data_IF_732672439656
#
_entry.id   IF_732672439656
#
_cell.length_a   1.000
_cell.length_b   1.000
_cell.length_c   1.000
_cell.angle_alpha   90.00
_cell.angle_beta   90.00
_cell.angle_gamma   90.00
#
_symmetry.space_group_name_H-M   'P 1'
#
loop_
_entity.id
_entity.type
_entity.pdbx_description
1 polymer ?
#
# COMPACT_ATOMS: atom_id res chain seq x y z
N UNK A 1 -25.04 30.83 -17.17
CA UNK A 1 -24.53 29.82 -17.12
C UNK A 1 -24.63 28.58 -15.66
N UNK A 2 -25.53 28.11 -16.18
CA UNK A 2 -26.19 26.93 -15.55
C UNK A 2 -25.48 26.17 -14.15
N UNK A 3 -26.55 25.84 -13.18
CA UNK A 3 -25.99 25.38 -12.32
C UNK A 3 -25.41 24.03 -12.58
N UNK A 4 -24.10 24.17 -12.16
CA UNK A 4 -23.22 22.50 -12.38
C UNK A 4 -24.36 21.62 -11.31
N UNK A 5 -24.92 20.25 -12.24
CA UNK A 5 -25.26 19.38 -12.21
C UNK A 5 -24.35 18.65 -11.34
N UNK A 6 -24.27 18.69 -9.94
CA UNK A 6 -23.42 17.29 -9.81
C UNK A 6 -23.57 16.07 -10.45
N UNK A 7 -23.42 15.29 -11.20
CA UNK A 7 -23.94 14.00 -11.54
C UNK A 7 -23.83 13.11 -9.99
N UNK A 8 -24.63 12.65 -9.56
CA UNK A 8 -24.58 11.75 -8.17
C UNK A 8 -24.04 10.45 -8.55
N UNK A 9 -23.11 10.20 -9.23
CA UNK A 9 -22.66 8.67 -9.63
C UNK A 9 -22.47 8.48 -8.70
N UNK A 10 -22.61 6.88 -8.73
CA UNK A 10 -22.52 5.89 -7.21
C UNK A 10 -21.25 5.45 -7.16
N UNK A 11 -20.42 5.98 -5.90
CA UNK A 11 -19.15 5.60 -5.76
C UNK A 11 -18.77 3.93 -5.96
N UNK A 12 -17.66 4.16 -6.07
CA UNK A 12 -17.05 3.12 -6.24
C UNK A 12 -16.08 2.56 -5.36
N UNK A 13 -15.84 1.08 -5.32
CA UNK A 13 -15.16 0.14 -4.50
C UNK A 13 -14.18 -0.32 -5.39
N UNK A 14 -12.68 -0.56 -4.73
CA UNK A 14 -11.60 -1.73 -5.34
C UNK A 14 -10.98 -2.04 -3.98
N UNK A 15 -10.95 -3.62 -4.11
CA UNK A 15 -10.82 -4.45 -3.15
C UNK A 15 -9.61 -5.24 -3.22
N UNK A 16 -8.57 -4.70 -2.67
CA UNK A 16 -7.61 -5.22 -2.87
C UNK A 16 -6.77 -6.51 -2.12
N UNK A 17 -7.00 -7.49 -2.74
CA UNK A 17 -6.45 -8.88 -1.46
C UNK A 17 -4.92 -9.73 -2.10
N UNK A 18 -4.42 -10.26 -0.87
CA UNK A 18 -2.95 -11.31 -1.58
C UNK A 18 -3.12 -12.39 -1.70
N UNK A 19 -2.45 -13.05 -2.17
CA UNK A 19 -2.18 -14.44 -2.51
C UNK A 19 -0.82 -14.91 -2.29
N UNK A 20 -0.95 -15.90 -2.60
CA UNK A 20 0.48 -16.76 -2.01
C UNK A 20 1.43 -16.71 -0.84
N UNK A 21 2.12 -15.61 -0.73
CA UNK A 21 2.73 -14.84 0.19
C UNK A 21 2.71 -13.45 0.76
N UNK A 22 3.17 -12.95 1.66
CA UNK A 22 3.12 -11.54 2.20
C UNK A 22 4.47 -11.06 1.38
N UNK A 23 4.03 -9.47 1.73
CA UNK A 23 5.10 -8.58 1.29
C UNK A 23 5.27 -8.64 -0.08
N UNK A 24 4.32 -9.18 -1.10
CA UNK A 24 3.94 -8.79 -2.50
C UNK A 24 3.98 -7.47 -3.07
N UNK A 25 3.49 -6.56 -2.23
CA UNK A 25 3.76 -5.24 -2.43
C UNK A 25 2.33 -4.37 -2.73
N UNK A 26 1.40 -4.91 -2.33
CA UNK A 26 -0.21 -4.84 -2.65
C UNK A 26 -0.08 -3.30 -2.47
N UNK A 27 0.23 -2.43 -0.94
CA UNK A 27 0.41 -1.40 -1.00
C UNK A 27 0.86 -0.48 -1.89
N UNK A 28 1.55 -0.95 -2.50
CA UNK A 28 2.19 -0.30 -4.21
C UNK A 28 1.87 -0.29 -4.92
N UNK A 29 0.80 -1.62 -5.47
CA UNK A 29 -0.31 -1.62 -6.63
C UNK A 29 -0.98 -0.55 -6.09
N UNK A 30 -2.19 -0.96 -5.04
CA UNK A 30 -3.17 0.13 -4.93
C UNK A 30 -2.77 1.54 -4.84
N UNK A 31 -1.58 1.68 -4.08
CA UNK A 31 -1.21 3.78 -4.40
C UNK A 31 -0.74 4.02 -6.16
N UNK A 32 -0.33 2.55 -6.43
CA UNK A 32 0.15 3.45 -8.14
C UNK A 32 -1.12 3.34 -8.23
N UNK A 33 -1.74 2.54 -8.90
CA UNK A 33 -3.09 2.81 -9.49
C UNK A 33 -4.25 3.71 -8.85
N UNK A 34 -4.39 3.87 -7.69
CA UNK A 34 -4.89 5.52 -7.13
C UNK A 34 -4.03 6.82 -7.85
N UNK A 35 -2.84 6.53 -7.73
CA UNK A 35 -2.11 7.56 -8.19
C UNK A 35 -2.49 8.06 -9.74
N UNK A 36 -2.41 7.02 -10.59
CA UNK A 36 -3.26 6.80 -12.46
C UNK A 36 -4.62 7.71 -12.65
N UNK A 37 -5.58 6.81 -11.56
CA UNK A 37 -6.85 7.42 -11.56
C UNK A 37 -7.02 8.83 -10.88
N UNK A 38 -6.23 9.25 -9.70
CA UNK A 38 -5.95 10.75 -9.74
C UNK A 38 -5.31 11.55 -11.00
N UNK A 39 -4.26 11.21 -11.69
CA UNK A 39 -4.46 11.52 -13.42
C UNK A 39 -5.10 11.81 -14.31
N UNK A 40 -6.33 10.32 -14.21
CA UNK A 40 -7.72 11.18 -14.63
C UNK A 40 -8.51 11.64 -14.00
N UNK A 41 -8.34 12.30 -13.18
CA UNK A 41 -9.62 13.71 -12.45
C UNK A 41 -10.22 12.70 -11.45
N UNK A 42 -10.02 11.23 -11.19
CA UNK A 42 -10.98 10.59 -10.25
C UNK A 42 -10.55 11.02 -8.84
N UNK A 43 -11.31 11.45 -7.77
CA UNK A 43 -10.90 11.58 -6.73
C UNK A 43 -10.92 10.50 -5.63
N UNK A 44 -9.70 9.99 -5.68
CA UNK A 44 -9.31 8.47 -5.04
C UNK A 44 -9.08 8.78 -3.27
N UNK A 45 -9.40 7.51 -2.35
CA UNK A 45 -8.93 7.46 -1.03
C UNK A 45 -8.06 6.09 -0.77
N UNK A 46 -7.28 5.75 -0.02
CA UNK A 46 -7.18 4.75 -0.30
C UNK A 46 -7.10 4.36 1.92
N UNK A 47 -7.52 2.99 2.00
CA UNK A 47 -7.68 2.42 3.29
C UNK A 47 -6.71 1.19 3.36
N UNK A 48 -6.52 0.62 4.79
CA UNK A 48 -5.56 -0.43 5.03
C UNK A 48 -6.32 -1.05 6.25
N UNK A 49 -6.66 -2.07 5.90
CA UNK A 49 -7.48 -3.40 6.67
C UNK A 49 -6.41 -4.57 7.57
N UNK A 50 -6.34 -4.48 8.45
CA UNK A 50 -4.89 -4.80 9.05
C UNK A 50 -5.81 -6.50 9.94
N UNK A 51 -5.55 -7.59 9.74
CA UNK A 51 -5.67 -8.44 10.56
C UNK A 51 -5.22 -8.50 11.76
N UNK A 52 -4.43 -8.22 11.74
CA UNK A 52 -3.39 -8.26 13.39
C UNK A 52 -4.85 -7.56 14.27
N UNK A 53 -4.34 -8.51 16.00
CA UNK A 53 -5.34 -8.24 16.83
C UNK A 53 -4.61 -6.02 17.93
N UNK A 54 -3.79 -5.90 17.42
CA UNK A 54 -3.24 -4.52 17.97
C UNK A 54 -4.56 -4.01 18.02
N UNK A 55 -4.61 -2.52 18.78
CA UNK A 55 -6.12 -1.64 18.36
C UNK A 55 -5.49 -0.90 17.47
N UNK A 56 -4.10 -0.41 17.59
CA UNK A 56 -2.99 0.55 17.48
C UNK A 56 -1.40 0.09 16.85
N UNK A 57 -0.49 0.36 16.04
CA UNK A 57 0.42 -0.32 15.86
C UNK A 57 1.73 0.48 16.95
N UNK A 58 1.42 1.38 17.69
CA UNK A 58 1.88 2.30 18.80
C UNK A 58 2.96 1.39 19.73
N UNK A 59 1.83 0.08 20.01
CA UNK A 59 2.31 -0.79 21.20
C UNK A 59 3.41 -2.15 20.53
N UNK A 60 3.73 -2.19 19.10
CA UNK A 60 4.52 -2.59 18.16
C UNK A 60 5.82 -2.24 17.91
N UNK A 61 6.76 -3.61 18.19
CA UNK A 61 8.24 -2.85 18.10
C UNK A 61 8.49 -2.48 16.77
N UNK A 62 9.02 -1.09 16.26
CA UNK A 62 9.41 -1.11 14.85
C UNK A 62 10.76 -2.01 14.47
N UNK A 63 10.95 -2.66 15.13
CA UNK A 63 12.14 -3.60 14.59
C UNK A 63 11.18 -5.10 13.87
N UNK A 64 10.12 -5.29 14.36
CA UNK A 64 9.13 -6.16 13.56
C UNK A 64 8.08 -5.69 13.01
N UNK A 65 7.54 -4.68 12.34
CA UNK A 65 6.46 -4.12 12.01
C UNK A 65 7.07 -2.84 10.79
N UNK A 66 8.28 -2.76 11.09
CA UNK A 66 8.76 -0.95 10.24
C UNK A 66 8.62 0.31 10.67
N UNK A 67 8.69 1.37 10.50
CA UNK A 67 8.33 3.03 11.13
C UNK A 67 6.66 2.49 11.42
N UNK A 68 6.56 3.31 12.77
CA UNK A 68 4.65 3.93 12.77
C UNK A 68 4.76 5.38 11.92
N UNK A 69 3.89 4.99 11.17
CA UNK A 69 3.60 6.27 10.58
C UNK A 69 2.42 7.17 11.10
N UNK A 70 2.74 8.66 11.33
CA UNK A 70 1.49 9.30 12.01
C UNK A 70 1.04 10.43 10.77
N UNK A 71 -0.48 10.07 11.15
CA UNK A 71 -1.02 11.12 10.01
C UNK A 71 -1.50 12.41 10.95
N UNK A 72 -1.83 13.50 9.92
CA UNK A 72 -2.16 14.31 10.48
C UNK A 72 -3.36 15.03 11.46
N UNK A 73 -4.18 13.57 11.84
CA UNK A 73 -5.20 13.56 13.14
C UNK A 73 -4.49 13.12 14.26
N UNK A 74 -3.35 12.47 14.36
CA UNK A 74 -2.39 12.18 15.12
C UNK A 74 -2.49 10.74 15.34
N UNK A 75 -3.36 10.58 14.50
CA UNK A 75 -2.81 8.57 14.31
C UNK A 75 -2.24 8.17 14.29
N UNK A 76 -1.51 6.78 15.47
CA UNK A 76 -0.45 6.10 14.67
C UNK A 76 -1.16 5.13 13.91
N UNK A 77 -0.55 5.34 12.85
CA UNK A 77 -0.69 3.68 12.33
C UNK A 77 0.17 2.61 11.02
N UNK A 78 -0.08 1.93 10.44
CA UNK A 78 0.97 0.87 9.84
C UNK A 78 1.51 2.07 8.93
N UNK A 79 2.94 1.55 8.16
CA UNK A 79 3.26 2.05 7.62
C UNK A 79 3.47 2.40 5.99
N UNK A 80 2.43 1.43 5.32
CA UNK A 80 1.35 1.41 4.25
C UNK A 80 0.74 2.87 3.87
N UNK A 81 0.14 2.99 5.23
CA UNK A 81 -0.42 4.61 4.90
C UNK A 81 0.40 5.62 4.85
N UNK A 82 1.84 5.90 4.60
CA UNK A 82 2.84 6.25 4.37
C UNK A 82 3.06 6.40 2.71
N UNK A 83 2.63 4.96 2.41
CA UNK A 83 2.85 4.89 0.71
C UNK A 83 1.62 5.59 0.07
N UNK A 84 0.06 5.68 0.63
CA UNK A 84 -0.48 6.01 0.37
C UNK A 84 -0.30 7.60 -0.04
N UNK A 85 -0.33 7.94 1.14
CA UNK A 85 0.46 9.94 0.89
C UNK A 85 1.34 10.06 0.13
N UNK A 86 2.41 9.40 -0.23
CA UNK A 86 3.25 9.79 -1.14
C UNK A 86 2.87 9.62 -2.71
N UNK A 87 1.85 8.64 -2.77
CA UNK A 87 1.75 8.64 -4.02
C UNK A 87 0.17 8.74 -4.41
N UNK A 88 -0.96 9.58 -3.82
CA UNK A 88 -1.97 9.84 -4.12
C UNK A 88 -2.40 11.57 -2.95
N UNK A 89 -2.93 11.94 -3.77
CA UNK A 89 -3.73 13.61 -2.61
C UNK A 89 -4.54 13.11 -1.88
N UNK A 90 -5.00 11.55 -1.34
CA UNK A 90 -6.44 11.59 -0.60
C UNK A 90 -5.66 11.86 0.75
N UNK A 91 -6.84 12.78 1.50
CA UNK A 91 -6.16 12.78 2.98
C UNK A 91 -6.70 11.94 3.58
N UNK A 92 -5.86 11.18 4.53
CA UNK A 92 -5.74 9.96 5.48
C UNK A 92 -6.06 10.44 6.76
N UNK A 93 -7.10 9.71 7.66
CA UNK A 93 -6.98 9.82 9.22
C UNK A 93 -7.09 8.91 9.53
N UNK A 94 -7.51 8.79 11.17
CA UNK A 94 -7.41 7.35 12.06
C UNK A 94 -8.89 6.33 11.16
N UNK A 95 -9.87 7.13 10.67
CA UNK A 95 -10.75 5.85 9.72
C UNK A 95 -9.82 5.44 8.26
N UNK A 96 -8.82 5.56 8.11
CA UNK A 96 -7.73 4.74 7.05
C UNK A 96 -7.52 3.45 7.11
N UNK A 97 -7.28 3.40 8.82
CA UNK A 97 -6.61 2.21 9.26
C UNK A 97 -7.15 1.64 9.92
N UNK A 98 -8.17 0.44 10.00
CA UNK A 98 -8.68 -0.74 10.67
C UNK A 98 -8.05 -1.92 10.62
N UNK A 99 -8.26 -2.00 12.07
CA UNK A 99 -7.62 -3.42 12.73
C UNK A 99 -8.16 -4.46 13.22
N UNK A 100 -7.93 -5.83 13.06
CA UNK A 100 -8.95 -6.77 14.10
C UNK A 100 -9.12 -5.87 15.42
N UNK A 101 -8.28 -5.61 15.81
CA UNK A 101 -8.12 -5.18 17.57
C UNK A 101 -9.26 -3.88 18.29
N UNK A 102 -9.23 -2.82 16.52
CA UNK A 102 -10.42 -2.05 16.70
C UNK A 102 -11.96 -3.03 16.27
N UNK A 103 -12.22 -3.47 15.56
CA UNK A 103 -13.35 -4.33 15.22
C UNK A 103 -14.17 -5.04 16.09
N UNK A 104 -13.18 -5.38 17.03
CA UNK A 104 -13.24 -7.10 18.26
C UNK A 104 -13.60 -5.87 19.31
N UNK A 105 -12.76 -4.84 19.92
CA UNK A 105 -13.16 -3.94 20.96
C UNK A 105 -14.77 -2.74 20.75
N UNK A 106 -14.91 -2.63 19.18
CA UNK A 106 -16.24 -1.72 19.09
C UNK A 106 -17.12 -2.51 19.05
N UNK A 107 -17.28 -3.76 19.17
CA UNK A 107 -18.24 -4.94 18.81
C UNK A 107 -18.62 -5.48 20.14
N UNK A 108 -17.54 -5.37 21.14
CA UNK A 108 -18.07 -6.11 22.63
C UNK A 108 -18.24 -4.70 23.22
N UNK A 109 -17.69 -3.56 23.39
CA UNK A 109 -18.18 -2.22 23.87
C UNK A 109 -19.69 -2.06 23.99
N UNK A 110 -19.97 -2.08 22.20
CA UNK A 110 -21.77 -2.24 22.15
C UNK A 110 -22.32 -3.14 22.79
N UNK A 111 -21.87 -4.35 22.75
CA UNK A 111 -22.44 -5.35 23.58
C UNK A 111 -22.67 -5.37 24.83
N UNK A 112 -21.37 -4.63 25.49
CA UNK A 112 -21.30 -4.64 27.28
C UNK A 112 -22.40 -3.69 27.21
N UNK A 113 -22.49 -2.36 26.31
CA UNK A 113 -23.70 -1.20 26.25
C UNK A 113 -25.06 -1.70 26.11
N UNK A 114 -25.66 -3.18 26.04
CA UNK A 114 -26.93 -3.41 25.56
C UNK A 114 -27.25 -3.01 24.05
N UNK A 115 -26.57 -2.70 23.31
CA UNK A 115 -26.97 -2.41 21.70
C UNK A 115 -27.50 -2.83 20.74
N UNK A 116 -26.85 -4.34 21.36
CA UNK A 116 -27.56 -5.79 20.53
C UNK A 116 -28.92 -6.19 20.98
N UNK A 117 -29.67 -5.50 22.58
CA UNK A 117 -30.74 -5.67 23.11
C UNK A 117 -30.96 -7.02 23.43
N UNK A 118 -29.91 -7.80 23.85
CA UNK A 118 -29.57 -8.78 24.57
C UNK A 118 -29.80 -9.87 23.42
N UNK A 119 -29.33 -9.96 22.07
CA UNK A 119 -28.79 -11.12 20.92
C UNK A 119 -27.72 -11.34 21.10
N UNK A 120 -27.69 -12.33 20.38
CA UNK A 120 -26.73 -13.44 20.44
C UNK A 120 -25.22 -12.54 19.49
N UNK A 121 -24.03 -12.56 20.20
CA UNK A 121 -23.38 -11.39 18.96
C UNK A 121 -22.43 -12.19 17.99
N UNK A 122 -22.22 -12.08 16.98
CA UNK A 122 -21.38 -13.22 16.34
C UNK A 122 -20.42 -12.56 15.36
N UNK A 123 -19.60 -13.43 14.55
CA UNK A 123 -18.95 -12.63 13.67
C UNK A 123 -19.83 -11.72 12.18
N UNK A 124 -20.41 -13.06 12.03
CA UNK A 124 -21.68 -12.56 10.99
C UNK A 124 -23.21 -12.27 11.89
N UNK A 125 -23.99 -11.27 11.67
CA UNK A 125 -23.57 -9.95 10.84
C UNK A 125 -22.75 -9.52 11.71
N UNK A 126 -22.75 -9.49 13.12
CA UNK A 126 -22.19 -7.93 13.91
C UNK A 126 -20.42 -7.89 13.54
N UNK A 127 -19.43 -8.49 13.48
CA UNK A 127 -18.29 -7.70 12.53
C UNK A 127 -18.20 -7.48 11.80
N UNK A 128 -18.37 -8.68 10.83
CA UNK A 128 -18.94 -7.88 9.41
C UNK A 128 -19.37 -6.92 9.69
N UNK A 129 -20.48 -6.19 10.02
CA UNK A 129 -21.07 -4.63 9.36
C UNK A 129 -20.50 -3.63 10.33
N UNK A 130 -19.87 -4.28 10.94
CA UNK A 130 -18.97 -2.95 11.65
C UNK A 130 -17.56 -3.18 10.82
N UNK A 131 -17.09 -3.74 10.38
CA UNK A 131 -16.15 -3.83 8.52
C UNK A 131 -16.72 -3.19 7.68
N UNK A 132 -17.99 -3.15 7.17
CA UNK A 132 -18.71 -3.11 6.39
C UNK A 132 -19.76 -1.20 6.40
N UNK A 133 -19.72 -1.14 7.79
CA UNK A 133 -19.64 0.14 8.38
C UNK A 133 -18.74 1.30 7.91
N UNK A 134 -17.45 0.96 8.45
CA UNK A 134 -16.13 1.58 8.64
C UNK A 134 -15.55 1.68 6.60
N UNK A 135 -15.89 0.83 5.61
CA UNK A 135 -15.80 0.79 4.28
C UNK A 135 -16.69 2.06 3.83
N UNK A 136 -17.92 1.72 4.47
CA UNK A 136 -19.05 3.43 4.09
C UNK A 136 -18.43 4.56 4.68
N UNK A 137 -17.73 4.81 5.68
CA UNK A 137 -17.75 6.16 6.34
C UNK A 137 -16.18 6.66 5.53
N UNK A 138 -15.45 5.56 5.37
CA UNK A 138 -14.16 6.11 4.40
C UNK A 138 -14.49 6.56 3.49
N UNK A 139 -15.91 6.25 2.40
CA UNK A 139 -15.51 6.58 0.93
C UNK A 139 -16.59 7.56 0.76
N UNK A 140 -16.52 8.32 1.85
CA UNK A 140 -17.57 10.09 2.04
C UNK A 140 -16.61 10.99 1.30
N UNK A 141 -17.17 11.69 0.83
CA UNK A 141 -16.83 13.09 -0.44
C UNK A 141 -15.73 12.30 -1.61
N UNK A 142 -15.37 11.18 -2.11
CA UNK A 142 -14.58 10.33 -2.75
C UNK A 142 -15.67 9.93 -4.18
N UNK A 143 -14.71 9.75 -5.14
CA UNK A 143 -15.40 8.96 -6.37
C UNK A 143 -15.07 7.30 -6.21
N UNK A 144 -13.99 7.21 -5.49
CA UNK A 144 -13.03 6.01 -5.48
C UNK A 144 -12.49 5.45 -4.16
N UNK A 145 -13.06 4.80 -3.58
CA UNK A 145 -12.07 3.81 -2.21
C UNK A 145 -11.51 2.66 -2.44
N UNK A 146 -10.32 2.69 -1.98
CA UNK A 146 -9.29 1.47 -2.52
C UNK A 146 -8.90 0.73 -1.03
N UNK A 147 -9.42 0.04 -0.84
CA UNK A 147 -9.10 -0.88 0.19
C UNK A 147 -8.62 -1.89 0.26
N UNK A 148 -7.28 -1.82 1.14
CA UNK A 148 -6.24 -3.01 0.92
C UNK A 148 -6.36 -3.52 2.04
N UNK A 149 -6.45 -4.64 1.77
CA UNK A 149 -6.26 -6.41 2.77
C UNK A 149 -4.95 -6.85 3.42
N UNK A 150 -4.52 -6.46 4.64
CA UNK A 150 -3.23 -7.18 4.58
C UNK A 150 -3.04 -8.64 5.37
N UNK A 151 -2.36 -8.93 5.16
CA UNK A 151 -2.00 -10.61 5.41
C UNK A 151 -1.92 -11.19 3.75
N UNK A 152 -2.33 -12.82 3.55
CA UNK A 152 -2.40 -13.24 2.57
C UNK A 152 -4.23 -14.15 2.56
N UNK A 153 -4.67 -14.60 1.26
CA UNK A 153 -5.83 -15.37 1.53
C UNK A 153 -5.54 -16.82 1.50
N UNK A 154 -6.55 -17.13 2.95
CA UNK A 154 -6.40 -18.39 3.01
C UNK A 154 -6.09 -18.59 4.94
N UNK A 155 -5.09 -17.57 5.00
CA UNK A 155 -5.40 -17.38 6.24
C UNK A 155 -6.71 -17.08 7.39
N UNK A 156 -6.37 -17.56 8.65
CA UNK A 156 -7.53 -17.44 9.61
C UNK A 156 -8.09 -16.22 9.15
N UNK A 157 -6.65 -15.15 9.85
CA UNK A 157 -7.46 -13.58 10.31
C UNK A 157 -7.67 -13.00 9.37
N UNK A 158 -7.92 -13.26 8.01
CA UNK A 158 -8.59 -12.24 6.75
C UNK A 158 -10.17 -12.54 6.91
N UNK A 159 -10.19 -13.51 7.09
CA UNK A 159 -11.64 -14.39 7.23
C UNK A 159 -12.64 -13.32 7.07
N UNK A 160 -13.04 -12.63 8.39
CA UNK A 160 -13.80 -11.51 8.83
C UNK A 160 -13.62 -10.38 7.54
N UNK A 161 -12.55 -9.62 6.94
CA UNK A 161 -12.63 -8.97 6.20
C UNK A 161 -13.07 -9.30 4.92
N UNK A 162 -12.99 -10.45 4.42
CA UNK A 162 -13.19 -10.94 3.12
C UNK A 162 -14.53 -11.31 3.08
N UNK A 163 -15.03 -12.13 4.19
CA UNK A 163 -16.95 -12.26 4.19
C UNK A 163 -17.45 -11.05 3.93
N UNK A 164 -16.84 -9.76 4.97
CA UNK A 164 -17.63 -8.14 5.00
C UNK A 164 -17.28 -7.37 3.46
N UNK A 165 -16.63 -8.03 2.68
CA UNK A 165 -16.26 -7.42 1.59
C UNK A 165 -17.38 -8.26 0.08
N UNK A 166 -17.25 -9.26 0.30
CA UNK A 166 -18.63 -10.73 -0.36
C UNK A 166 -19.62 -9.54 0.15
N UNK A 167 -20.14 -9.64 1.45
CA UNK A 167 -21.43 -9.59 1.39
C UNK A 167 -21.50 -7.66 1.09
N UNK A 168 -20.63 -6.60 1.54
CA UNK A 168 -20.39 -5.13 0.70
C UNK A 168 -20.90 -5.23 -0.62
N UNK A 169 -20.39 -6.17 -1.53
CA UNK A 169 -20.22 -6.09 -3.02
C UNK A 169 -21.72 -6.26 -3.50
N UNK A 170 -22.35 -7.31 -2.87
CA UNK A 170 -23.84 -7.39 -2.93
C UNK A 170 -24.66 -6.37 -2.81
N UNK A 171 -24.49 -5.36 -1.75
CA UNK A 171 -24.97 -4.59 -1.07
C UNK A 171 -24.57 -2.76 -1.81
N UNK A 172 -23.20 -2.79 -2.69
CA UNK A 172 -23.21 -1.56 -2.94
C UNK A 172 -23.40 -2.04 -4.52
N UNK A 173 -24.06 -3.11 -5.06
CA UNK A 173 -23.93 -3.19 -6.51
C UNK A 173 -22.65 -3.63 -7.26
N UNK A 174 -22.93 -4.73 -8.29
CA UNK A 174 -21.67 -5.15 -9.01
C UNK A 174 -21.05 -4.57 -9.43
N UNK A 175 -21.72 -3.39 -10.67
CA UNK A 175 -21.29 -1.93 -10.73
C UNK A 175 -19.80 -0.93 -10.38
N UNK A 176 -20.39 -1.38 -9.37
CA UNK A 176 -19.52 -0.15 -7.99
C UNK A 176 -18.63 -1.19 -7.11
N UNK A 177 -18.18 -2.02 -7.67
CA UNK A 177 -17.05 -3.03 -6.88
C UNK A 177 -16.26 -3.59 -7.81
N UNK A 178 -15.05 -3.75 -7.53
CA UNK A 178 -14.03 -4.38 -8.28
C UNK A 178 -13.13 -5.52 -7.14
N UNK A 179 -12.83 -6.69 -7.54
CA UNK A 179 -11.82 -7.23 -6.84
C UNK A 179 -10.41 -7.44 -7.49
N UNK A 180 -9.54 -6.73 -7.16
CA UNK A 180 -8.21 -7.22 -7.61
C UNK A 180 -7.47 -8.26 -6.59
N UNK A 181 -6.57 -8.93 -6.99
CA UNK A 181 -5.78 -9.83 -6.38
C UNK A 181 -4.53 -9.88 -6.78
N UNK A 182 -3.51 -9.51 -5.77
CA UNK A 182 -2.12 -9.74 -6.14
C UNK A 182 -1.86 -10.94 -5.66
N UNK A 183 -0.65 -12.00 -6.44
CA UNK A 183 -0.23 -12.85 -6.62
C UNK A 183 1.30 -13.27 -7.16
N UNK A 184 1.49 -14.08 -7.23
CA UNK A 184 2.89 -14.13 -6.75
C UNK A 184 3.27 -15.52 -8.02
N UNK A 185 3.90 -15.12 -9.50
CA UNK A 185 4.29 -15.95 -10.57
C UNK A 185 5.72 -16.24 -10.17
N UNK A 186 6.51 -16.94 -9.62
CA UNK A 186 7.67 -17.33 -9.79
C UNK A 186 8.26 -17.86 -10.30
N UNK A 187 9.62 -17.76 -10.68
CA UNK A 187 10.51 -17.98 -11.85
C UNK A 187 11.02 -19.42 -11.02
N UNK A 188 11.15 -20.71 -11.70
CA UNK A 188 11.95 -21.74 -11.00
C UNK A 188 13.34 -21.97 -11.55
N UNK A 189 14.62 -21.24 -11.27
CA UNK A 189 15.48 -21.72 -11.83
C UNK A 189 16.42 -22.62 -12.10
N UNK A 190 16.08 -23.63 -11.67
CA UNK A 190 16.20 -25.30 -11.98
C UNK A 190 15.37 -25.83 -12.91
N UNK A 191 14.48 -25.36 -13.20
CA UNK A 191 13.26 -25.89 -14.46
C UNK A 191 13.46 -24.80 -15.50
N UNK A 192 13.90 -23.62 -15.57
CA UNK A 192 14.21 -22.63 -16.07
C UNK A 192 13.12 -21.64 -16.50
N UNK A 193 11.50 -21.66 -16.02
CA UNK A 193 10.34 -21.73 -16.31
C UNK A 193 9.20 -20.96 -15.26
N UNK A 194 8.72 -19.93 -15.82
CA UNK A 194 7.44 -19.42 -14.36
C UNK A 194 6.45 -20.68 -14.24
N UNK A 195 5.93 -20.10 -13.32
CA UNK A 195 5.04 -21.07 -12.71
C UNK A 195 3.28 -20.29 -12.34
N UNK A 196 2.62 -20.85 -13.07
CA UNK A 196 1.29 -20.37 -12.93
C UNK A 196 0.77 -20.89 -11.66
N UNK A 197 1.17 -22.03 -10.80
CA UNK A 197 0.48 -23.11 -10.35
C UNK A 197 -0.02 -21.88 -9.24
N UNK A 198 0.67 -21.72 -7.78
CA UNK A 198 0.67 -20.89 -7.13
C UNK A 198 -0.48 -20.01 -7.15
N UNK A 199 -0.42 -18.88 -8.24
CA UNK A 199 -2.00 -18.04 -8.63
C UNK A 199 -3.08 -18.66 -8.66
N UNK A 200 -2.77 -19.93 -9.63
CA UNK A 200 -4.57 -20.68 -9.47
C UNK A 200 -4.82 -21.21 -8.53
N UNK A 201 -3.88 -21.52 -7.27
CA UNK A 201 -4.49 -22.21 -6.08
C UNK A 201 -5.11 -20.51 -6.01
N UNK A 202 -4.18 -19.66 -5.11
CA UNK A 202 -4.89 -18.41 -4.36
C UNK A 202 -6.29 -17.74 -5.24
N UNK A 203 -6.45 -18.13 -6.28
CA UNK A 203 -7.90 -17.58 -7.07
C UNK A 203 -8.97 -18.80 -6.54
N UNK A 204 -8.38 -20.01 -6.62
CA UNK A 204 -9.20 -21.08 -6.04
C UNK A 204 -9.38 -20.85 -4.72
N UNK A 205 -8.88 -20.60 -3.46
CA UNK A 205 -8.83 -20.17 -2.34
C UNK A 205 -10.07 -18.80 -2.23
N UNK A 206 -9.72 -17.93 -2.77
CA UNK A 206 -10.63 -16.59 -3.49
C UNK A 206 -11.79 -17.23 -3.90
N UNK A 207 -11.85 -17.75 -4.03
CA UNK A 207 -13.06 -18.36 -4.87
C UNK A 207 -14.47 -19.58 -3.80
N UNK A 208 -13.43 -20.24 -2.92
CA UNK A 208 -14.05 -20.99 -2.03
C UNK A 208 -14.82 -19.89 -0.91
N UNK A 209 -14.36 -18.63 -0.76
CA UNK A 209 -15.00 -17.83 -0.28
C UNK A 209 -16.22 -16.79 -0.49
N UNK A 210 -16.62 -17.20 -2.24
CA UNK A 210 -17.23 -16.69 -3.16
C UNK A 210 -17.14 -15.07 -3.32
N UNK A 211 -15.37 -15.06 -3.29
CA UNK A 211 -15.15 -13.86 -4.26
C UNK A 211 -14.26 -14.50 -5.25
N UNK A 212 -14.87 -13.34 -6.64
CA UNK A 212 -14.29 -13.74 -8.02
C UNK A 212 -13.44 -12.13 -8.17
N UNK A 213 -12.02 -12.22 -8.57
CA UNK A 213 -11.50 -11.49 -8.83
C UNK A 213 -11.94 -11.09 -10.11
N UNK A 214 -11.54 -9.52 -10.39
CA UNK A 214 -12.07 -9.00 -11.70
C UNK A 214 -10.60 -8.72 -12.25
N UNK A 215 -9.63 -8.52 -11.53
CA UNK A 215 -8.35 -8.29 -11.88
C UNK A 215 -7.40 -9.02 -11.19
N UNK A 216 -6.38 -9.35 -11.73
CA UNK A 216 -4.89 -10.34 -11.52
C UNK A 216 -4.02 -9.47 -11.54
N UNK A 217 -3.35 -9.26 -10.54
CA UNK A 217 -1.90 -8.71 -10.25
C UNK A 217 -0.63 -9.44 -10.27
N UNK A 218 -0.16 -10.14 -11.32
CA UNK A 218 1.04 -10.94 -11.16
C UNK A 218 2.48 -10.27 -11.29
N UNK A 219 2.44 -10.62 -9.72
CA UNK A 219 4.29 -10.26 -9.17
C UNK A 219 5.40 -11.09 -10.06
N UNK A 220 5.91 -10.62 -10.55
CA UNK A 220 6.89 -11.83 -11.10
C UNK A 220 8.31 -10.70 -11.26
N UNK A 221 9.46 -11.65 -11.43
CA UNK A 221 10.92 -11.18 -11.63
C UNK A 221 11.30 -11.52 -13.55
N UNK A 222 10.28 -12.31 -13.94
CA UNK A 222 10.58 -12.31 -15.42
C UNK A 222 9.28 -12.14 -16.07
N UNK A 223 9.47 -11.14 -17.42
CA UNK A 223 8.51 -10.93 -18.15
C UNK A 223 7.32 -12.18 -18.45
N UNK A 224 6.12 -11.82 -18.75
CA UNK A 224 4.92 -12.73 -18.90
C UNK A 224 4.75 -12.77 -20.42
N UNK A 225 4.80 -13.89 -20.51
CA UNK A 225 4.59 -14.32 -22.58
C UNK A 225 2.91 -14.35 -22.50
N UNK A 226 1.84 -14.37 -23.53
CA UNK A 226 0.84 -14.21 -23.78
C UNK A 226 0.42 -15.89 -23.83
N UNK A 227 1.10 -17.12 -23.34
CA UNK A 227 0.75 -18.32 -23.49
C UNK A 227 0.35 -18.38 -21.57
N UNK A 228 1.23 -17.74 -21.15
CA UNK A 228 0.62 -17.91 -19.63
C UNK A 228 -0.11 -16.75 -18.99
N UNK A 229 -0.36 -15.75 -19.90
CA UNK A 229 -1.36 -14.78 -19.63
C UNK A 229 -2.84 -16.05 -20.15
N UNK A 230 -3.23 -16.39 -20.97
CA UNK A 230 -3.83 -17.14 -21.61
C UNK A 230 -4.50 -18.34 -20.80
N UNK A 231 -3.06 -18.54 -19.95
CA UNK A 231 -3.35 -19.98 -18.90
C UNK A 231 -3.90 -19.15 -17.84
N UNK A 232 -3.14 -18.60 -17.06
CA UNK A 232 -3.72 -17.74 -16.11
C UNK A 232 -5.46 -16.88 -16.11
N UNK A 233 -5.54 -16.87 -16.89
CA UNK A 233 -7.08 -15.64 -17.80
C UNK A 233 -8.11 -17.24 -17.53
N UNK A 234 -7.64 -18.48 -18.23
CA UNK A 234 -8.40 -19.74 -17.68
C UNK A 234 -8.68 -20.26 -17.25
N UNK A 235 -7.65 -20.18 -16.35
CA UNK A 235 -7.40 -21.35 -14.71
C UNK A 235 -8.23 -20.34 -13.98
N UNK A 236 -7.77 -19.00 -13.78
CA UNK A 236 -8.62 -18.07 -12.69
C UNK A 236 -10.00 -17.44 -13.41
N UNK A 237 -10.16 -17.53 -14.43
CA UNK A 237 -11.38 -17.34 -14.88
C UNK A 237 -11.63 -15.59 -14.57
N UNK A 238 -10.94 -14.86 -15.53
CA UNK A 238 -10.48 -13.66 -15.64
C UNK A 238 -10.37 -13.44 -17.02
N UNK A 239 -10.76 -12.33 -18.05
CA UNK A 239 -10.33 -11.59 -18.70
C UNK A 239 -8.84 -11.96 -19.52
N UNK A 240 -8.07 -11.84 -20.78
CA UNK A 240 -7.08 -12.53 -20.61
C UNK A 240 -6.03 -10.48 -20.80
N UNK A 241 -6.68 -9.60 -20.96
CA UNK A 241 -6.26 -8.36 -20.44
C UNK A 241 -6.28 -7.98 -18.94
N UNK A 242 -7.29 -8.56 -17.88
CA UNK A 242 -7.35 -8.67 -17.15
C UNK A 242 -6.17 -9.28 -16.00
N UNK A 243 -5.11 -9.99 -16.93
CA UNK A 243 -4.46 -10.91 -16.22
C UNK A 243 -2.70 -9.72 -16.52
N UNK A 244 -2.30 -8.89 -15.22
CA UNK A 244 -1.79 -7.49 -15.37
C UNK A 244 -0.43 -8.17 -15.09
N UNK A 245 0.79 -7.98 -15.75
CA UNK A 245 2.06 -7.77 -15.29
C UNK A 245 2.66 -7.25 -14.82
N UNK A 246 2.99 -7.42 -13.24
CA UNK A 246 3.66 -6.07 -12.56
C UNK A 246 5.30 -7.02 -11.95
N UNK A 247 5.80 -6.47 -12.67
CA UNK A 247 7.59 -6.76 -12.96
C UNK A 247 7.95 -5.98 -11.56
N UNK A 248 9.29 -6.63 -11.11
CA UNK A 248 10.33 -6.11 -10.26
C UNK A 248 10.67 -4.57 -11.27
N UNK A 249 10.25 -3.43 -10.61
CA UNK A 249 10.97 -2.24 -10.94
C UNK A 249 12.76 -2.01 -10.77
N UNK A 250 13.23 -1.49 -11.87
CA UNK A 250 14.63 -1.70 -11.67
C UNK A 250 15.19 -0.61 -10.39
N UNK A 251 14.92 0.77 -9.90
CA UNK A 251 15.19 1.50 -9.10
C UNK A 251 14.33 2.54 -8.15
N UNK A 252 13.19 2.43 -8.40
CA UNK A 252 12.45 2.78 -7.51
C UNK A 252 10.98 2.54 -7.62
N UNK A 253 10.25 2.29 -6.60
CA UNK A 253 8.84 2.29 -6.68
C UNK A 253 8.28 3.64 -7.35
N UNK A 254 8.64 4.38 -7.51
CA UNK A 254 7.72 5.74 -8.26
C UNK A 254 7.97 5.58 -10.03
N UNK A 255 8.29 3.64 -10.27
CA UNK A 255 7.98 3.53 -11.39
C UNK A 255 7.08 2.61 -11.67
N UNK A 256 6.33 2.06 -10.51
CA UNK A 256 5.03 1.36 -10.58
C UNK A 256 3.96 1.79 -10.97
N UNK A 257 3.64 3.34 -11.05
CA UNK A 257 2.24 3.91 -11.98
C UNK A 257 3.10 3.54 -13.82
N UNK A 258 4.03 3.65 -13.90
CA UNK A 258 3.78 3.67 -15.68
C UNK A 258 4.42 1.90 -15.98
N UNK A 259 4.46 1.17 -15.05
CA UNK A 259 4.56 0.02 -15.16
C UNK A 259 3.17 -0.86 -15.38
N UNK A 260 2.22 -0.07 -14.76
CA UNK A 260 1.09 -0.47 -15.26
C UNK A 260 -0.02 0.12 -15.52
N UNK A 261 -0.03 1.44 -16.26
CA UNK A 261 -0.15 2.19 -17.16
C UNK A 261 0.20 1.42 -18.55
N UNK A 262 1.13 1.20 -18.79
CA UNK A 262 1.73 -0.15 -19.72
C UNK A 262 0.96 -1.42 -19.85
N UNK A 263 0.60 -1.55 -18.80
CA UNK A 263 -0.42 -2.77 -19.11
C UNK A 263 -1.79 -2.46 -19.01
N UNK A 264 -3.08 -1.17 -19.26
CA UNK A 264 -3.82 -0.91 -19.26
C UNK A 264 -4.68 -0.39 -17.90
N UNK A 265 -3.86 -0.90 -16.84
CA UNK A 265 -4.79 -1.36 -15.39
C UNK A 265 -5.68 -0.13 -15.16
N UNK A 266 -5.26 0.79 -15.39
CA UNK A 266 -6.06 2.13 -14.95
C UNK A 266 -7.43 2.12 -16.01
N UNK A 267 -6.98 2.08 -17.51
CA UNK A 267 -7.84 1.94 -18.70
C UNK A 267 -9.25 0.67 -18.28
N UNK A 268 -8.41 -0.56 -18.20
CA UNK A 268 -9.00 -1.73 -17.49
C UNK A 268 -10.59 -1.38 -16.54
N UNK A 269 -9.83 -0.33 -15.11
CA UNK A 269 -10.20 -0.14 -13.88
C UNK A 269 -11.60 0.86 -14.32
N UNK A 270 -11.37 1.64 -15.02
CA UNK A 270 -12.44 2.87 -15.70
C UNK A 270 -13.28 2.06 -16.03
N UNK A 271 -12.64 1.53 -17.22
CA UNK A 271 -13.85 0.43 -17.88
C UNK A 271 -15.12 -0.63 -17.31
N UNK A 272 -14.24 -1.23 -16.13
CA UNK A 272 -15.04 -2.28 -15.13
C UNK A 272 -16.09 -1.45 -14.19
N UNK A 273 -15.93 -0.35 -14.11
CA UNK A 273 -15.86 0.41 -13.07
C UNK A 273 -17.12 1.56 -13.39
N UNK A 274 -17.46 1.85 -14.70
CA UNK A 274 -18.18 2.43 -16.00
C UNK A 274 -17.67 4.34 -15.49
N UNK A 275 -16.45 4.21 -15.11
CA UNK A 275 -16.31 5.87 -14.82
C UNK A 275 -15.97 6.55 -16.02
N UNK A 276 -16.07 7.92 -15.65
CA UNK A 276 -16.24 8.80 -16.46
C UNK A 276 -14.64 9.75 -16.13
N UNK A 277 -13.88 8.76 -17.06
CA UNK A 277 -12.55 9.69 -16.45
C UNK A 277 -12.14 9.43 -17.92
N UNK A 278 -11.18 10.53 -18.26
CA UNK A 278 -10.58 10.67 -20.03
C UNK A 278 -8.89 9.72 -19.21
N UNK A 279 -8.40 9.41 -20.91
CA UNK A 279 -7.16 8.37 -20.90
C UNK A 279 -5.89 9.97 -19.83
N UNK A 280 -5.03 9.18 -19.65
CA UNK A 280 -3.58 10.76 -19.44
C UNK A 280 -3.01 11.21 -20.34
N UNK A 281 -2.90 11.85 -20.88
CA UNK A 281 -2.12 12.27 -21.87
C UNK A 281 -0.62 12.95 -21.72
N UNK A 282 -0.38 13.07 -20.50
CA UNK A 282 0.73 13.53 -20.30
C UNK A 282 0.92 13.07 -18.46
N UNK A 283 1.84 12.75 -17.80
CA UNK A 283 1.97 11.24 -16.66
C UNK A 283 3.33 12.19 -15.52
N UNK A 284 2.77 13.17 -14.76
CA UNK A 284 3.89 13.74 -13.67
C UNK A 284 4.94 12.46 -13.69
N UNK A 285 4.60 11.10 -13.27
CA UNK A 285 5.49 10.14 -13.15
C UNK A 285 6.61 9.82 -14.84
N UNK A 286 6.39 10.21 -15.24
CA UNK A 286 6.96 10.77 -16.39
C UNK A 286 8.75 11.21 -15.73
N UNK A 287 8.30 12.65 -15.72
CA UNK A 287 9.48 13.04 -15.01
C UNK A 287 9.87 13.01 -14.13
N UNK A 288 9.04 12.46 -12.53
CA UNK A 288 9.85 11.95 -11.41
C UNK A 288 10.42 10.72 -11.78
N UNK A 289 10.41 9.55 -12.76
CA UNK A 289 11.48 8.55 -13.08
C UNK A 289 12.29 9.49 -14.03
N UNK A 290 12.34 9.76 -14.47
CA UNK A 290 13.54 10.72 -15.44
C UNK A 290 14.46 11.87 -14.45
N UNK A 291 14.03 11.99 -13.15
CA UNK A 291 14.73 12.86 -12.53
C UNK A 291 15.52 11.85 -11.34
N UNK A 292 14.41 10.69 -11.12
CA UNK A 292 15.66 9.69 -10.11
C UNK A 292 16.77 8.66 -10.97
N UNK A 293 16.58 8.80 -12.63
CA UNK A 293 17.36 8.18 -13.38
C UNK A 293 18.67 8.47 -13.91
N UNK A 294 18.25 9.73 -13.97
CA UNK A 294 19.33 11.02 -15.05
C UNK A 294 19.19 12.35 -14.20
N UNK A 295 19.89 12.32 -13.02
CA UNK A 295 19.49 13.10 -12.30
C UNK A 295 20.80 14.17 -12.46
N UNK A 296 20.78 15.57 -12.33
CA UNK A 296 21.72 16.48 -12.99
C UNK A 296 22.47 16.74 -12.07
N UNK A 297 22.35 16.64 -10.96
CA UNK A 297 22.97 16.92 -9.36
C UNK A 297 23.31 15.65 -8.62
N UNK A 298 24.34 15.43 -7.59
CA UNK A 298 24.63 14.47 -6.94
C UNK A 298 25.42 15.09 -5.65
N UNK A 299 24.23 14.25 -4.14
CA UNK A 299 24.84 15.02 -2.92
C UNK A 299 25.31 13.30 -2.32
N UNK A 300 25.88 13.92 -1.19
CA UNK A 300 26.43 12.20 -0.13
C UNK A 300 25.67 13.27 0.94
N UNK A 301 24.29 12.48 1.62
CA UNK A 301 23.44 12.78 3.17
C UNK A 301 23.55 11.89 3.89
N UNK A 302 24.63 12.01 5.41
CA UNK A 302 24.56 11.26 6.11
C UNK A 302 23.54 11.22 7.21
N UNK A 303 22.84 9.70 7.22
CA UNK A 303 21.71 9.49 7.78
C UNK A 303 22.09 9.23 9.27
N UNK A 304 22.14 9.72 10.61
CA UNK A 304 22.58 8.86 11.78
C UNK A 304 21.42 8.90 12.73
N UNK A 305 21.06 7.17 12.40
CA UNK A 305 19.91 6.32 12.87
C UNK A 305 20.51 5.39 13.63
N UNK A 306 19.38 5.32 15.14
CA UNK A 306 19.81 4.36 15.79
C UNK A 306 19.49 2.92 15.07
N UNK A 307 18.55 2.55 14.04
CA UNK A 307 18.00 1.43 13.62
C UNK A 307 18.24 1.58 12.49
N UNK A 308 19.89 1.62 11.75
CA UNK A 308 20.23 1.44 10.75
C UNK A 308 20.49 0.22 9.88
N UNK A 309 20.23 -0.90 10.60
CA UNK A 309 20.22 -1.90 10.04
C UNK A 309 18.61 -2.32 9.52
N UNK A 310 17.55 -1.72 9.74
CA UNK A 310 16.71 -2.19 9.60
C UNK A 310 15.64 -1.11 8.56
N UNK A 311 15.95 -1.21 7.45
CA UNK A 311 15.83 -0.31 6.03
C UNK A 311 14.32 0.53 6.25
N UNK A 312 13.08 -0.30 7.05
CA UNK A 312 11.85 0.25 7.18
C UNK A 312 12.11 0.90 8.02
N UNK A 313 12.63 1.11 8.90
CA UNK A 313 12.50 1.96 10.58
C UNK A 313 12.53 3.61 10.08
N UNK A 314 13.15 3.96 9.32
CA UNK A 314 13.27 5.08 8.72
C UNK A 314 12.73 5.45 7.30
N UNK A 315 12.08 4.29 6.75
CA UNK A 315 11.66 4.57 5.23
C UNK A 315 11.20 5.91 5.32
N UNK A 316 10.30 6.73 6.17
CA UNK A 316 9.54 8.12 6.05
C UNK A 316 10.77 9.15 5.42
N UNK A 317 11.98 8.98 6.65
CA UNK A 317 12.82 9.55 6.10
C UNK A 317 13.86 9.62 5.05
N UNK A 318 13.98 8.76 4.50
CA UNK A 318 14.96 8.49 3.40
C UNK A 318 13.70 9.00 1.72
N UNK A 319 12.63 8.31 2.22
CA UNK A 319 11.75 9.19 1.53
C UNK A 319 11.58 10.14 0.95
N UNK A 320 11.48 10.97 2.08
CA UNK A 320 11.51 12.26 2.00
C UNK A 320 12.77 13.26 1.50
N UNK A 321 13.99 12.88 1.85
CA UNK A 321 15.45 13.04 0.95
C UNK A 321 14.94 12.52 -0.29
N UNK A 322 14.60 11.05 -1.02
CA UNK A 322 14.80 11.35 -2.19
C UNK A 322 13.88 12.09 -3.08
N UNK A 323 12.32 12.67 -2.54
CA UNK A 323 11.49 13.61 -2.97
C UNK A 323 12.29 14.86 -3.26
N UNK A 324 12.91 15.29 -1.91
CA UNK A 324 14.11 16.62 -2.19
C UNK A 324 14.62 16.22 -2.98
N UNK A 325 15.28 15.42 -3.35
CA UNK A 325 16.44 15.32 -4.45
C UNK A 325 15.13 15.25 -6.23
N UNK A 326 14.27 14.61 -6.16
CA UNK A 326 13.32 14.56 -7.40
C UNK A 326 12.80 16.23 -7.00
N UNK A 327 12.59 16.97 -6.74
CA UNK A 327 12.56 17.94 -6.71
C UNK A 327 13.77 19.61 -7.35
N UNK A 328 14.68 19.03 -7.40
CA UNK A 328 16.10 19.73 -7.16
C UNK A 328 17.11 19.06 -8.57
N UNK A 329 16.17 17.89 -9.29
CA UNK A 329 16.94 16.94 -10.19
C UNK A 329 18.19 16.45 -10.20
N UNK A 330 18.29 15.82 -8.51
CA UNK A 330 19.70 15.56 -7.84
C UNK A 330 19.27 14.09 -7.33
N UNK A 331 20.70 13.85 -7.39
CA UNK A 331 20.39 12.71 -6.96
C UNK A 331 20.86 12.60 -4.87
N UNK A 332 20.49 12.04 -4.39
CA UNK A 332 20.91 11.98 -2.78
C UNK A 332 21.17 10.59 -2.75
N UNK A 333 22.16 10.54 -2.48
CA UNK A 333 23.04 9.73 -1.95
C UNK A 333 22.83 9.04 -0.34
N UNK A 334 21.95 8.20 0.11
CA UNK A 334 21.71 8.26 1.58
C UNK A 334 22.86 7.26 2.11
N UNK A 335 23.66 7.71 3.10
CA UNK A 335 24.86 7.22 3.95
C UNK A 335 24.18 6.80 5.28
N UNK A 336 23.76 5.86 5.27
CA UNK A 336 23.27 5.02 6.53
C UNK A 336 24.75 4.64 7.46
N UNK A 337 24.44 5.21 8.45
CA UNK A 337 25.50 5.91 9.81
C UNK A 337 24.71 5.29 11.11
N UNK A 338 25.35 4.24 11.90
CA UNK A 338 25.02 3.80 12.80
C UNK A 338 25.44 4.99 13.84
N UNK A 339 24.19 5.44 14.90
CA UNK A 339 24.43 6.78 15.90
C UNK A 339 25.63 5.55 16.81
N UNK A 340 25.67 4.49 17.24
CA UNK A 340 26.58 4.14 18.34
C UNK A 340 28.30 4.27 18.27
N UNK A 341 28.09 3.97 16.58
CA UNK A 341 29.59 3.84 15.98
C UNK A 341 30.19 5.14 16.40
N UNK A 342 29.50 6.43 16.52
CA UNK A 342 29.67 8.00 16.40
C UNK A 342 30.16 8.11 17.74
N UNK A 343 29.60 7.34 18.89
CA UNK A 343 30.29 7.49 20.42
C UNK A 343 31.84 7.59 21.01
N UNK A 344 32.37 7.11 19.88
CA UNK A 344 33.95 6.94 20.02
C UNK A 344 34.62 7.95 18.87
N UNK A 345 35.55 8.83 19.40
CA UNK A 345 36.17 9.80 18.48
C UNK A 345 36.41 9.49 17.51
N UNK A 346 36.82 7.78 17.23
CA UNK A 346 37.48 7.53 15.48
C UNK A 346 35.90 6.98 14.64
N UNK A 347 34.95 7.26 14.84
CA UNK A 347 33.74 6.81 14.10
C UNK A 347 33.29 8.08 13.55
N UNK A 348 33.75 9.56 14.29
CA UNK A 348 33.34 10.92 13.49
C UNK A 348 34.07 10.82 12.23
N UNK A 349 35.05 9.74 11.73
CA UNK A 349 35.99 10.00 10.16
C UNK A 349 34.64 9.58 9.34
N UNK A 350 33.54 8.86 9.56
CA UNK A 350 32.37 8.17 8.71
C UNK A 350 31.32 9.50 7.97
N UNK A 351 31.59 10.76 8.93
CA UNK A 351 30.94 11.82 8.69
C UNK A 351 31.50 12.80 7.74
N UNK A 352 32.75 12.52 7.40
CA UNK A 352 34.16 13.31 6.59
C UNK A 352 33.18 13.14 5.29
N UNK A 353 33.32 14.46 4.44
CA UNK A 353 32.96 14.80 3.02
C UNK A 353 31.71 14.45 2.80
N UNK A 354 30.43 14.45 3.61
CA UNK A 354 29.06 14.18 3.53
C UNK A 354 28.52 15.92 2.98
N UNK A 355 27.81 16.04 2.39
CA UNK A 355 27.00 17.54 1.95
C UNK A 355 26.24 18.04 2.61
N UNK A 356 25.94 17.11 3.37
CA UNK A 356 24.84 17.10 4.61
C UNK A 356 24.48 16.17 5.98
N UNK A 357 24.11 16.32 6.77
CA UNK A 357 24.00 15.50 8.23
C UNK A 357 22.50 15.42 8.57
N UNK A 358 21.87 14.41 9.07
CA UNK A 358 20.51 14.22 8.96
C UNK A 358 20.57 13.27 10.04
N UNK A 359 20.03 14.04 11.17
CA UNK A 359 19.87 13.09 12.55
C UNK A 359 18.58 12.56 13.22
N UNK A 360 17.77 11.95 12.56
CA UNK A 360 16.61 11.48 12.62
C UNK A 360 16.17 11.14 13.98
N UNK A 361 14.83 10.99 14.19
CA UNK A 361 13.92 10.15 15.58
C UNK A 361 14.59 9.34 16.18
N UNK A 362 14.53 8.82 17.27
CA UNK A 362 14.97 7.79 17.79
C UNK A 362 14.73 7.73 19.43
N UNK A 363 12.92 6.51 19.68
CA UNK A 363 12.98 6.44 20.48
C UNK A 363 14.11 5.49 21.82
N UNK A 364 14.10 6.00 22.95
CA UNK A 364 14.72 5.41 23.82
C UNK A 364 15.90 5.77 23.84
N UNK A 365 17.24 5.52 25.14
CA UNK A 365 17.95 6.07 25.25
C UNK A 365 19.43 5.53 24.48
N UNK A 366 19.45 4.54 23.46
CA UNK A 366 20.50 4.18 23.33
C UNK A 366 20.85 4.84 22.00
N UNK A 367 22.34 5.37 21.44
CA UNK A 367 23.06 6.04 20.82
C UNK A 367 22.31 7.40 20.51
N UNK A 368 22.02 8.49 21.69
CA UNK A 368 22.35 9.72 21.90
C UNK A 368 23.62 10.26 22.01
N UNK A 369 24.42 9.72 22.58
CA UNK A 369 25.86 10.51 22.50
C UNK A 369 26.40 10.37 21.56
N UNK A 370 26.05 9.63 20.18
CA UNK A 370 26.38 9.74 18.98
C UNK A 370 25.84 10.19 18.34
N UNK A 371 24.56 10.83 18.13
CA UNK A 371 23.58 12.05 17.79
C UNK A 371 24.25 13.19 18.13
N UNK A 372 24.35 13.40 19.52
CA UNK A 372 25.21 14.84 19.84
C UNK A 372 26.45 15.10 19.25
N UNK A 373 27.24 13.93 19.22
CA UNK A 373 28.49 14.01 18.24
C UNK A 373 28.20 14.69 17.29
N UNK A 374 27.25 13.30 16.55
CA UNK A 374 27.57 14.36 14.78
C UNK A 374 26.85 15.41 14.59
N UNK A 375 25.83 16.05 15.54
CA UNK A 375 25.71 17.77 15.58
C UNK A 375 26.66 18.33 15.61
N UNK A 376 27.86 18.38 16.68
CA UNK A 376 28.87 18.91 16.79
C UNK A 376 30.11 19.23 15.87
N UNK A 377 30.30 18.11 15.08
CA UNK A 377 30.64 17.80 14.07
C UNK A 377 30.27 18.29 13.07
N UNK A 378 28.92 18.54 12.74
CA UNK A 378 28.61 19.54 11.35
C UNK A 378 28.68 21.00 11.51
#
# INVERSE_FOLDING_TARGET
MGPDVQKDQPKKYIFVTGGVVSSLGKGLTAASLGALLEERGVTVRIQKFDPYLNVDPGTMNPFQHGEVYVLDDGAETDLDLGHYERFTSGKLSQFNNLTSGQIYESVIQKERKGEYLGATVQVIPHVTNEIKARIRDASEDVDVLITEIGGTTGDIEGLPFLEAMRQFSLEAGRGNVIFIHVTLVPFLNAAGELKTKPTQQSVAKLREIGIQPDILVCRTEHPIDREIREKLSLFCNVPVKAVIEEMDVESSIYELPLALQREEMDDLVVDLLGLDAPPIEHSVWVDIVRRLKSPSGRVDIGVVGKYIELQDAYKSVYESLTHAGIANDCAVNIVRIDAEALEKPEGLNKLKGMNGILVPGGFGDRGIEGKIAAVKYA
#
